data_IF_384838595237
#
_entry.id   IF_384838595237
#
_cell.length_a   1.000
_cell.length_b   1.000
_cell.length_c   1.000
_cell.angle_alpha   90.00
_cell.angle_beta   90.00
_cell.angle_gamma   90.00
#
_symmetry.space_group_name_H-M   'P 1'
#
loop_
_entity.id
_entity.type
_entity.pdbx_description
1 polymer ?
#
# COMPACT_ATOMS: atom_id res chain seq x y z
N UNK A 1 -16.48 25.31 -8.49
CA UNK A 1 -16.67 23.54 -8.02
C UNK A 1 -16.80 22.52 -8.99
N UNK A 2 -15.55 21.99 -10.05
CA UNK A 2 -15.85 20.62 -10.84
C UNK A 2 -15.31 19.63 -9.81
N UNK A 3 -16.53 18.92 -9.28
CA UNK A 3 -16.60 17.64 -8.83
C UNK A 3 -15.98 16.83 -9.94
N UNK A 4 -14.80 16.44 -9.95
CA UNK A 4 -14.45 15.16 -10.92
C UNK A 4 -14.42 13.74 -10.21
N UNK A 5 -15.48 12.92 -10.68
CA UNK A 5 -15.66 11.34 -10.20
C UNK A 5 -14.72 10.69 -10.84
N UNK A 6 -13.82 9.94 -10.02
CA UNK A 6 -12.82 8.92 -10.09
C UNK A 6 -13.55 7.69 -9.90
N UNK A 7 -13.60 6.63 -10.98
CA UNK A 7 -13.62 5.14 -10.88
C UNK A 7 -12.87 4.35 -11.20
N UNK A 8 -12.25 2.76 -11.08
CA UNK A 8 -11.76 2.13 -11.57
C UNK A 8 -12.61 1.48 -12.33
N UNK A 9 -11.56 1.82 -13.54
CA UNK A 9 -12.21 0.54 -14.35
C UNK A 9 -11.21 -0.51 -15.20
N UNK A 10 -11.09 -1.57 -15.43
CA UNK A 10 -10.13 -2.96 -15.52
C UNK A 10 -10.91 -3.58 -17.02
N UNK A 11 -10.56 -3.83 -17.95
CA UNK A 11 -10.99 -4.39 -19.11
C UNK A 11 -12.25 -3.95 -19.55
N UNK A 12 -12.11 -2.58 -19.59
CA UNK A 12 -13.31 -1.94 -19.97
C UNK A 12 -14.89 -1.50 -19.07
N UNK A 13 -14.81 -2.44 -17.98
CA UNK A 13 -15.73 -2.29 -16.89
C UNK A 13 -15.56 -1.63 -15.42
N UNK A 14 -16.17 -0.23 -15.61
CA UNK A 14 -15.81 0.40 -13.93
C UNK A 14 -16.06 -1.22 -12.98
N UNK A 15 -15.25 -1.16 -11.81
CA UNK A 15 -15.66 -2.26 -10.67
C UNK A 15 -16.72 -2.21 -10.18
N UNK A 16 -17.10 -3.21 -9.98
CA UNK A 16 -18.41 -2.92 -9.38
C UNK A 16 -19.05 -4.68 -8.37
N UNK A 17 -19.96 -4.34 -7.58
CA UNK A 17 -20.53 -5.90 -6.88
C UNK A 17 -19.19 -7.05 -6.22
N UNK A 18 -18.63 -5.82 -5.45
CA UNK A 18 -17.48 -5.85 -4.82
C UNK A 18 -17.34 -5.17 -3.76
N UNK A 19 -16.51 -5.53 -1.81
CA UNK A 19 -16.33 -4.61 -0.78
C UNK A 19 -14.63 -4.26 -0.47
N UNK A 20 -14.22 -4.32 -1.91
CA UNK A 20 -12.47 -3.64 -1.93
C UNK A 20 -12.50 -2.44 -3.51
N UNK A 21 -12.35 -1.99 -2.79
CA UNK A 21 -11.79 -0.77 -4.05
C UNK A 21 -10.73 -0.12 -4.31
N UNK A 22 -9.55 0.19 -5.21
CA UNK A 22 -8.48 1.04 -5.45
C UNK A 22 -8.74 1.79 -6.70
N UNK A 23 -8.79 3.01 -6.41
CA UNK A 23 -9.19 4.04 -7.17
C UNK A 23 -7.82 4.74 -7.46
N UNK A 24 -7.13 5.12 -8.76
CA UNK A 24 -6.64 5.75 -8.75
C UNK A 24 -6.75 7.21 -9.51
N UNK A 25 -6.13 7.83 -8.68
CA UNK A 25 -6.00 9.39 -8.97
C UNK A 25 -5.10 10.08 -9.87
N UNK A 26 -5.17 10.05 -11.23
CA UNK A 26 -4.18 10.56 -12.18
C UNK A 26 -4.34 11.58 -12.33
N UNK A 27 -3.08 12.17 -12.99
CA UNK A 27 -2.68 14.01 -13.70
C UNK A 27 -2.89 14.95 -12.73
N UNK A 28 -2.66 14.37 -11.25
CA UNK A 28 -2.39 15.51 -10.07
C UNK A 28 -1.37 16.32 -10.33
N UNK A 29 -1.19 17.81 -9.91
CA UNK A 29 -0.23 18.37 -9.60
C UNK A 29 0.88 18.30 -8.51
N UNK A 30 1.73 17.95 -8.63
CA UNK A 30 3.03 18.04 -7.20
C UNK A 30 2.61 19.23 -6.58
N UNK A 31 2.53 18.52 -4.59
CA UNK A 31 3.00 19.51 -4.27
C UNK A 31 1.55 20.42 -3.44
N UNK A 32 0.61 19.71 -4.37
CA UNK A 32 -0.90 20.21 -4.41
C UNK A 32 -1.99 19.51 -3.45
N UNK A 33 -2.91 20.30 -2.55
CA UNK A 33 -3.35 19.43 -1.46
C UNK A 33 -4.65 19.46 -2.56
N UNK A 34 -5.28 18.08 -2.43
CA UNK A 34 -6.68 17.90 -3.03
C UNK A 34 -7.87 17.46 -1.59
N UNK A 35 -8.90 17.88 -1.88
CA UNK A 35 -10.14 17.41 -0.82
C UNK A 35 -10.41 16.17 -1.88
N UNK A 36 -11.14 15.30 -1.05
CA UNK A 36 -11.68 14.11 -1.82
C UNK A 36 -12.73 13.25 -0.78
N UNK A 37 -14.04 12.91 -1.21
CA UNK A 37 -14.79 12.07 -0.60
C UNK A 37 -15.20 10.47 -1.26
N UNK A 38 -15.77 9.60 -0.49
CA UNK A 38 -15.53 8.18 -0.76
C UNK A 38 -17.16 8.17 -0.62
N UNK A 39 -17.96 7.73 -2.18
CA UNK A 39 -18.88 7.02 -2.02
C UNK A 39 -18.87 5.43 -2.59
N UNK A 40 -19.78 4.89 -1.63
CA UNK A 40 -20.12 3.41 -1.71
C UNK A 40 -21.36 3.44 -2.27
N UNK A 41 -21.86 3.03 -3.21
CA UNK A 41 -23.46 2.74 -3.72
C UNK A 41 -23.57 1.21 -3.73
N UNK A 42 -24.96 0.58 -2.95
CA UNK A 42 -25.34 -0.19 -2.58
C UNK A 42 -25.88 -1.22 -4.29
N UNK A 43 -25.49 -1.88 -4.14
CA UNK A 43 -26.08 -2.89 -5.63
C UNK A 43 -26.91 -3.95 -4.87
N UNK A 44 -28.19 -3.80 -4.66
CA UNK A 44 -29.59 -4.50 -4.21
C UNK A 44 -29.55 -5.89 -5.10
N UNK A 45 -29.30 -5.65 -6.66
CA UNK A 45 -29.43 -6.73 -7.84
C UNK A 45 -28.55 -6.59 -8.70
N UNK A 46 -28.12 -6.97 -9.05
CA UNK A 46 -27.16 -7.11 -10.37
C UNK A 46 -27.14 -8.18 -11.33
N UNK A 47 -28.28 -8.10 -12.34
CA UNK A 47 -28.81 -8.63 -13.26
C UNK A 47 -27.88 -8.24 -14.47
N UNK A 48 -27.82 -9.25 -15.66
CA UNK A 48 -27.15 -8.36 -16.97
C UNK A 48 -27.73 -7.27 -17.78
N UNK A 49 -28.96 -7.28 -17.66
CA UNK A 49 -29.78 -5.95 -18.29
C UNK A 49 -30.86 -5.32 -17.09
N UNK A 50 -30.67 -5.42 -16.20
CA UNK A 50 -31.17 -4.68 -14.60
C UNK A 50 -30.50 -4.68 -13.34
N UNK A 51 -29.92 -3.70 -13.16
CA UNK A 51 -29.11 -2.86 -12.15
C UNK A 51 -30.54 -2.64 -11.00
N UNK A 52 -30.52 -2.76 -9.70
CA UNK A 52 -31.21 -2.01 -8.63
C UNK A 52 -29.55 -1.62 -7.88
N UNK A 53 -30.08 -0.33 -7.70
CA UNK A 53 -28.86 0.54 -6.85
C UNK A 53 -29.97 0.41 -5.37
N UNK A 54 -29.46 0.59 -3.76
CA UNK A 54 -29.60 1.01 -3.01
C UNK A 54 -29.38 2.19 -2.68
N UNK A 55 -28.87 2.31 -1.12
CA UNK A 55 -28.36 3.46 -0.38
C UNK A 55 -27.06 3.79 -0.91
N UNK A 56 -27.03 4.82 -0.98
CA UNK A 56 -25.39 5.47 -1.61
C UNK A 56 -24.75 6.50 -0.04
N UNK A 57 -23.76 5.20 0.55
CA UNK A 57 -23.23 5.77 1.62
C UNK A 57 -22.01 6.93 1.31
N UNK A 58 -21.40 7.42 2.18
CA UNK A 58 -20.86 8.82 1.52
C UNK A 58 -19.95 8.87 3.26
N UNK A 59 -18.63 9.07 2.90
CA UNK A 59 -17.77 9.45 3.89
C UNK A 59 -17.41 11.10 4.11
N UNK A 60 -16.97 11.46 5.25
CA UNK A 60 -16.32 13.01 5.41
C UNK A 60 -15.51 13.24 4.16
N UNK A 61 -15.24 14.37 4.29
CA UNK A 61 -14.06 14.99 3.56
C UNK A 61 -12.87 15.02 4.21
N UNK A 62 -11.93 14.14 3.06
CA UNK A 62 -10.67 13.94 3.39
C UNK A 62 -9.89 15.11 2.43
N UNK A 63 -8.31 14.98 2.75
CA UNK A 63 -7.39 16.13 2.01
C UNK A 63 -6.20 15.34 2.33
N UNK A 64 -5.49 15.45 0.75
CA UNK A 64 -4.28 14.73 1.25
C UNK A 64 -3.34 16.08 -0.09
N UNK A 65 -1.91 15.80 0.46
CA UNK A 65 -1.19 16.49 -0.59
C UNK A 65 -0.32 15.61 -1.02
N UNK A 66 -0.33 15.96 -2.46
CA UNK A 66 0.61 14.90 -3.42
C UNK A 66 2.18 15.60 -3.37
N UNK A 67 2.95 14.26 -3.27
CA UNK A 67 4.50 14.58 -3.05
C UNK A 67 4.95 15.77 -4.01
N UNK A 68 5.85 16.69 -3.36
CA UNK A 68 6.78 17.84 -4.00
C UNK A 68 7.86 17.28 -4.91
N UNK A 69 7.92 17.57 -5.85
CA UNK A 69 9.01 17.13 -7.19
C UNK A 69 10.37 18.55 -6.59
N UNK A 70 10.02 19.50 -6.40
CA UNK A 70 10.84 20.23 -5.85
C UNK A 70 10.99 20.95 -4.10
N UNK A 71 11.54 19.48 -3.79
CA UNK A 71 11.91 19.79 -2.16
C UNK A 71 13.75 19.31 -1.95
N UNK A 72 14.32 20.03 -0.86
CA UNK A 72 15.68 19.40 -0.55
C UNK A 72 16.09 18.40 0.30
N UNK A 73 14.48 18.21 0.87
CA UNK A 73 14.25 16.95 2.26
C UNK A 73 13.40 16.42 1.63
N UNK A 74 13.47 14.87 2.40
CA UNK A 74 12.26 13.93 2.32
C UNK A 74 12.53 13.38 3.90
N UNK A 75 11.08 13.29 4.78
CA UNK A 75 10.81 12.84 6.16
C UNK A 75 10.19 11.41 6.11
N UNK A 76 10.33 10.34 6.60
CA UNK A 76 9.52 9.30 6.89
C UNK A 76 9.34 8.35 8.04
N UNK A 77 8.26 8.62 8.30
CA UNK A 77 8.70 7.28 9.90
C UNK A 77 8.41 6.00 9.20
N UNK A 78 8.78 5.13 10.11
CA UNK A 78 8.96 3.67 9.56
C UNK A 78 8.90 3.06 11.18
N UNK A 79 7.90 1.75 10.56
CA UNK A 79 7.59 1.09 12.02
C UNK A 79 7.57 -0.40 11.42
N UNK A 80 8.21 -1.23 11.66
CA UNK A 80 8.61 -2.66 11.41
C UNK A 80 8.28 -3.16 12.48
N UNK A 81 7.64 -4.82 12.11
CA UNK A 81 7.67 -5.96 13.51
C UNK A 81 6.50 -5.53 14.31
N UNK A 82 5.36 -5.07 13.89
CA UNK A 82 3.94 -4.89 15.27
C UNK A 82 3.30 -6.28 15.59
N UNK A 83 3.34 -7.13 14.78
CA UNK A 83 3.22 -8.46 14.77
C UNK A 83 1.70 -8.84 15.66
N UNK A 84 0.77 -8.45 15.14
CA UNK A 84 -0.86 -8.30 15.63
C UNK A 84 -0.73 -7.77 17.29
N UNK A 85 -0.16 -6.56 17.34
CA UNK A 85 0.00 -5.63 17.88
C UNK A 85 -0.29 -3.96 17.79
N UNK A 86 -1.79 -3.79 16.97
CA UNK A 86 -2.03 -2.20 16.67
C UNK A 86 -1.92 -1.34 17.44
N UNK A 87 -1.66 -1.55 18.69
CA UNK A 87 -2.04 -0.68 20.01
C UNK A 87 -0.06 -0.02 20.02
N UNK A 88 0.46 -0.71 19.18
CA UNK A 88 1.87 0.01 19.72
C UNK A 88 2.27 1.31 18.25
N UNK A 89 1.18 0.82 17.13
CA UNK A 89 1.50 1.61 16.34
C UNK A 89 1.58 3.51 16.46
N UNK A 90 0.21 3.84 17.08
CA UNK A 90 -0.49 4.75 17.42
C UNK A 90 1.08 5.43 18.58
N UNK A 91 1.13 4.23 19.27
CA UNK A 91 2.24 4.42 20.38
C UNK A 91 3.51 5.46 19.78
N UNK A 92 4.23 4.41 18.69
CA UNK A 92 5.97 4.19 18.22
C UNK A 92 5.64 5.25 17.15
N UNK A 93 4.57 6.00 16.39
CA UNK A 93 4.10 7.35 15.44
C UNK A 93 3.86 8.35 16.64
N UNK A 94 3.64 8.11 17.70
CA UNK A 94 3.54 9.35 18.85
C UNK A 94 5.04 9.80 19.02
N UNK A 95 6.15 9.06 19.23
CA UNK A 95 7.17 8.83 19.38
C UNK A 95 7.59 10.37 18.47
N UNK A 96 7.36 10.63 17.24
CA UNK A 96 7.76 12.00 16.42
C UNK A 96 7.37 12.93 17.06
N UNK A 97 6.45 13.28 18.05
CA UNK A 97 6.28 14.20 18.84
C UNK A 97 5.30 15.47 17.68
N UNK A 98 4.64 15.26 16.91
CA UNK A 98 4.21 16.07 15.80
C UNK A 98 5.34 16.45 14.64
N UNK A 99 6.19 16.11 14.40
CA UNK A 99 7.67 16.63 13.24
C UNK A 99 6.32 16.51 12.23
N UNK A 100 6.72 17.43 10.79
CA UNK A 100 6.01 17.24 9.94
C UNK A 100 6.99 15.91 9.16
N UNK A 101 6.31 14.67 8.59
CA UNK A 101 6.58 13.53 7.94
C UNK A 101 5.56 13.74 6.45
N UNK A 102 6.02 13.21 5.66
CA UNK A 102 5.91 12.94 4.39
C UNK A 102 4.68 11.72 4.21
N UNK A 103 5.37 10.64 4.52
CA UNK A 103 5.09 9.19 4.29
C UNK A 103 5.02 8.32 5.78
N UNK A 104 4.63 7.36 5.69
CA UNK A 104 4.63 6.26 6.68
C UNK A 104 5.09 4.96 5.28
N UNK A 105 6.14 4.19 6.50
CA UNK A 105 6.56 2.96 5.74
C UNK A 105 6.21 1.81 7.14
N UNK A 106 5.40 1.02 6.51
CA UNK A 106 5.08 -0.44 6.59
C UNK A 106 6.32 -1.17 6.87
N UNK A 107 7.32 -1.54 7.53
CA UNK A 107 8.24 -2.32 6.59
C UNK A 107 8.89 -3.63 7.13
N UNK A 108 7.45 -4.10 6.91
CA UNK A 108 6.88 -5.55 7.10
C UNK A 108 6.92 -6.48 8.58
N UNK A 109 6.25 -7.69 8.78
CA UNK A 109 5.22 -8.05 9.97
C UNK A 109 4.70 -7.15 10.62
N UNK A 110 3.99 -6.77 9.68
CA UNK A 110 2.60 -6.04 10.53
C UNK A 110 1.73 -7.08 11.36
N UNK A 111 1.76 -8.35 10.87
CA UNK A 111 0.67 -9.72 11.70
C UNK A 111 1.69 -10.62 11.99
N UNK A 112 1.51 -11.78 12.84
CA UNK A 112 2.20 -12.68 12.97
C UNK A 112 1.85 -13.72 11.58
N UNK A 113 0.59 -13.64 11.07
CA UNK A 113 0.19 -14.46 9.78
C UNK A 113 -1.30 -13.91 9.90
N UNK A 114 -1.53 -13.89 8.17
CA UNK A 114 -2.96 -13.88 7.81
C UNK A 114 -4.22 -14.33 7.66
N UNK A 115 -5.24 -14.48 8.70
CA UNK A 115 -6.25 -15.30 8.45
C UNK A 115 -7.46 -15.03 8.12
N UNK A 116 -7.67 -13.69 8.29
CA UNK A 116 -9.14 -12.67 7.74
C UNK A 116 -9.03 -12.34 7.28
N UNK A 117 -9.92 -11.37 6.31
CA UNK A 117 -10.07 -9.92 6.44
C UNK A 117 -10.63 -9.02 7.25
N UNK A 118 -10.88 -9.59 8.61
CA UNK A 118 -11.11 -8.70 9.67
C UNK A 118 -9.89 -8.53 10.33
N UNK A 119 -8.96 -9.38 10.57
CA UNK A 119 -8.00 -9.59 11.09
C UNK A 119 -7.35 -8.67 10.41
N UNK A 120 -6.65 -8.50 9.09
CA UNK A 120 -6.67 -7.81 8.21
C UNK A 120 -6.90 -5.68 8.47
N UNK A 121 -8.16 -5.55 8.66
CA UNK A 121 -8.82 -4.41 8.78
C UNK A 121 -8.17 -3.91 10.29
N UNK A 122 -8.66 -4.86 11.51
CA UNK A 122 -8.69 -4.48 12.51
C UNK A 122 -6.74 -3.89 13.06
N UNK A 123 -5.76 -5.13 12.63
CA UNK A 123 -4.51 -5.20 13.33
C UNK A 123 -3.66 -4.14 12.13
N UNK A 124 -4.02 -3.90 11.29
CA UNK A 124 -3.37 -2.50 10.11
C UNK A 124 -4.56 -1.61 9.34
N UNK A 125 -4.88 -2.06 8.59
CA UNK A 125 -5.64 -0.96 8.07
C UNK A 125 -6.95 0.34 8.65
N UNK A 126 -7.36 -0.27 9.79
CA UNK A 126 -8.21 0.85 10.39
C UNK A 126 -7.14 1.77 11.95
N UNK A 127 -5.83 1.09 12.46
CA UNK A 127 -4.91 1.75 13.05
C UNK A 127 -4.22 2.92 12.25
N UNK A 128 -4.13 2.41 10.74
CA UNK A 128 -3.55 3.59 10.18
C UNK A 128 -4.23 4.21 9.43
N UNK A 129 -6.01 4.08 8.83
CA UNK A 129 -6.74 4.84 8.76
C UNK A 129 -7.07 6.03 9.84
N UNK A 130 -7.32 5.79 10.88
CA UNK A 130 -7.28 6.59 12.21
C UNK A 130 -6.35 7.67 12.42
N UNK A 131 -4.92 6.97 12.18
CA UNK A 131 -3.88 8.11 12.36
C UNK A 131 -3.06 8.90 11.53
N UNK A 132 -3.20 8.34 10.01
CA UNK A 132 -2.74 9.18 8.85
C UNK A 132 -3.00 9.18 7.28
N UNK A 133 -3.63 7.38 7.13
CA UNK A 133 -3.99 6.61 5.64
C UNK A 133 -4.30 7.63 5.13
N UNK A 134 -5.87 8.29 5.51
CA UNK A 134 -6.37 8.89 4.92
C UNK A 134 -6.08 10.18 4.42
N UNK A 135 -4.96 11.00 4.66
CA UNK A 135 -4.49 12.03 4.70
C UNK A 135 -3.06 12.20 4.01
N UNK A 136 -1.60 10.85 4.20
CA UNK A 136 -0.92 10.45 4.16
C UNK A 136 -0.33 9.43 3.25
N UNK A 137 -0.10 9.32 2.18
CA UNK A 137 0.39 8.29 1.51
C UNK A 137 1.68 7.48 2.84
N UNK A 138 1.49 5.90 2.37
CA UNK A 138 2.07 4.88 3.01
C UNK A 138 2.60 3.95 1.54
N UNK A 139 3.95 3.05 2.27
CA UNK A 139 4.57 2.52 1.97
C UNK A 139 4.31 0.79 2.91
N UNK A 140 4.34 -0.26 1.89
CA UNK A 140 4.20 -1.63 2.88
C UNK A 140 5.10 -2.52 2.14
N UNK A 141 5.82 -1.99 2.68
CA UNK A 141 7.30 -3.55 2.45
C UNK A 141 6.72 -4.74 3.03
N UNK A 142 6.57 -6.02 2.55
CA UNK A 142 5.83 -6.90 2.84
C UNK A 142 7.27 -7.73 3.79
N UNK A 143 6.97 -8.35 4.84
CA UNK A 143 7.81 -9.24 5.62
C UNK A 143 7.03 -10.52 5.49
N UNK A 144 8.45 -11.78 6.09
CA UNK A 144 8.07 -12.89 5.67
C UNK A 144 6.51 -13.51 6.30
N UNK A 145 6.28 -12.83 7.77
CA UNK A 145 5.14 -13.46 8.50
C UNK A 145 3.69 -12.68 7.75
N UNK A 146 3.87 -11.66 6.94
CA UNK A 146 2.49 -10.78 5.81
C UNK A 146 2.55 -12.15 4.87
N UNK A 147 3.13 -12.92 4.54
CA UNK A 147 3.15 -13.88 3.56
C UNK A 147 2.23 -15.26 3.96
N UNK A 148 2.04 -15.70 5.41
CA UNK A 148 1.76 -16.76 6.06
C UNK A 148 0.16 -16.74 6.62
N UNK A 149 -0.35 -18.03 6.42
CA UNK A 149 -2.33 -17.85 6.41
C UNK A 149 -3.04 -17.72 5.66
N UNK A 150 -3.86 -18.23 5.63
CA UNK A 150 -5.14 -18.52 4.83
C UNK A 150 -5.14 -17.37 4.03
N UNK A 151 -5.24 -16.05 4.51
CA UNK A 151 -5.79 -14.73 4.06
C UNK A 151 -4.45 -14.12 3.39
N UNK A 152 -3.29 -14.42 3.60
CA UNK A 152 -2.37 -14.08 3.13
C UNK A 152 -2.05 -13.80 1.38
N UNK A 153 -2.72 -14.58 0.70
CA UNK A 153 -2.71 -14.65 -0.87
C UNK A 153 -3.77 -13.10 -1.29
N UNK A 154 -4.57 -12.63 -0.16
CA UNK A 154 -5.78 -11.59 -0.20
C UNK A 154 -4.92 -9.95 0.09
N UNK A 155 -3.56 -9.76 0.43
CA UNK A 155 -3.23 -9.00 1.71
C UNK A 155 -3.26 -7.51 -0.01
N UNK A 156 -2.64 -8.03 -1.04
CA UNK A 156 -2.21 -6.80 -1.76
C UNK A 156 -4.11 -6.33 -2.64
N UNK A 157 -5.25 -6.76 -2.16
CA UNK A 157 -6.27 -6.64 -2.86
C UNK A 157 -6.60 -5.11 -2.00
N UNK A 158 -6.09 -5.21 -0.81
CA UNK A 158 -5.95 -3.78 0.39
C UNK A 158 -5.37 -3.04 0.64
N UNK A 159 -4.07 -3.26 -0.39
CA UNK A 159 -2.63 -2.65 -0.20
C UNK A 159 -2.76 -2.15 -1.99
N UNK A 160 -2.45 -0.90 -2.17
CA UNK A 160 -2.31 -0.33 -3.47
C UNK A 160 -0.28 -0.10 -3.65
N UNK A 161 0.15 -1.05 -4.12
CA UNK A 161 1.87 -1.29 -4.65
C UNK A 161 2.15 -0.64 -5.84
N UNK A 162 1.01 -0.64 -6.62
CA UNK A 162 0.80 -0.71 -8.00
C UNK A 162 0.49 -1.99 -8.71
N UNK A 163 1.54 -2.43 -9.98
CA UNK A 163 1.57 -3.21 -10.47
C UNK A 163 1.96 -4.79 -9.51
N UNK A 164 2.78 -4.56 -8.17
CA UNK A 164 3.57 -5.72 -8.09
C UNK A 164 3.30 -5.55 -6.40
N UNK A 165 3.85 -6.08 -5.75
CA UNK A 165 4.08 -6.63 -4.73
C UNK A 165 5.42 -5.92 -4.32
N UNK A 166 6.04 -5.47 -5.14
CA UNK A 166 7.56 -4.52 -4.49
C UNK A 166 7.40 -3.58 -5.73
N UNK A 167 8.04 -2.03 -5.73
CA UNK A 167 7.80 -1.35 -6.35
C UNK A 167 9.22 0.24 -6.20
N UNK A 168 9.06 0.94 -6.81
CA UNK A 168 9.97 2.07 -6.79
C UNK A 168 9.83 3.36 -6.78
N UNK A 169 9.69 4.59 -6.48
CA UNK A 169 8.89 5.77 -6.82
C UNK A 169 10.14 6.68 -5.99
N UNK A 170 10.01 8.22 -6.56
CA UNK A 170 10.59 9.15 -6.03
C UNK A 170 9.62 10.39 -5.26
N UNK A 171 10.71 10.15 -4.30
CA UNK A 171 9.73 11.78 -3.41
C UNK A 171 11.04 12.69 -2.85
N UNK A 172 10.87 14.01 -3.61
CA UNK A 172 11.96 15.32 -3.66
C UNK A 172 13.60 14.51 -3.96
N UNK A 173 14.18 14.94 -3.67
CA UNK A 173 15.72 14.40 -3.97
C UNK A 173 16.01 12.90 -3.86
N UNK A 174 14.83 11.99 -3.32
CA UNK A 174 15.06 10.55 -3.04
C UNK A 174 14.64 9.73 -4.00
N UNK A 175 15.21 8.92 -4.43
CA UNK A 175 14.89 7.52 -5.03
C UNK A 175 14.72 6.49 -3.98
N UNK A 176 13.69 5.70 -4.26
CA UNK A 176 13.01 4.84 -3.07
C UNK A 176 12.65 3.58 -4.10
N UNK A 177 13.42 1.86 -3.85
CA UNK A 177 13.15 1.18 -3.78
C UNK A 177 12.50 -0.14 -2.85
N UNK A 178 11.39 -0.46 -3.06
CA UNK A 178 10.67 -1.03 -1.89
C UNK A 178 10.76 -2.89 -2.41
N UNK A 179 11.53 -3.86 -2.53
CA UNK A 179 11.62 -5.21 -2.64
C UNK A 179 10.82 -5.97 -1.88
N UNK A 180 10.01 -6.93 -2.70
CA UNK A 180 9.56 -8.19 -1.90
C UNK A 180 10.38 -9.49 -1.55
N UNK A 181 10.93 -9.45 -0.47
CA UNK A 181 11.77 -11.08 -0.16
C UNK A 181 11.41 -12.04 -0.07
N UNK A 182 9.77 -11.94 0.28
CA UNK A 182 9.09 -13.08 0.31
C UNK A 182 9.33 -14.02 1.75
N UNK A 183 9.72 -14.86 2.02
CA UNK A 183 9.84 -15.52 3.27
C UNK A 183 11.48 -16.09 3.84
N UNK A 184 11.93 -16.03 4.74
CA UNK A 184 13.39 -16.29 4.88
C UNK A 184 13.67 -17.57 5.13
N UNK A 185 12.87 -18.99 4.85
CA UNK A 185 13.20 -20.67 4.71
C UNK A 185 13.19 -20.61 3.59
N UNK A 186 13.95 -21.97 3.40
CA UNK A 186 14.35 -21.82 1.79
C UNK A 186 12.60 -22.49 1.42
N UNK A 187 12.55 -22.34 -0.07
CA UNK A 187 11.10 -23.37 -0.61
C UNK A 187 10.83 -24.37 -0.37
N UNK A 188 11.57 -25.33 0.00
CA UNK A 188 11.77 -26.88 -0.22
C UNK A 188 10.95 -26.71 1.91
N UNK A 189 11.02 -25.69 2.78
CA UNK A 189 11.04 -25.96 4.32
C UNK A 189 9.58 -26.83 3.95
N UNK A 190 9.89 -28.08 5.18
CA UNK A 190 8.54 -28.21 5.56
C UNK A 190 7.27 -27.37 6.15
N UNK A 191 7.34 -25.91 6.86
CA UNK A 191 6.50 -25.41 6.73
C UNK A 191 5.66 -25.17 6.21
N UNK A 192 6.05 -24.52 4.60
CA UNK A 192 5.71 -24.09 3.52
C UNK A 192 4.54 -25.15 2.64
N UNK A 193 4.53 -26.52 3.12
CA UNK A 193 3.86 -27.52 2.57
C UNK A 193 3.63 -27.32 1.51
N UNK A 194 5.08 -27.00 0.38
CA UNK A 194 4.95 -27.23 -1.14
C UNK A 194 4.39 -25.60 -1.45
N UNK A 195 4.14 -24.81 -0.77
CA UNK A 195 3.11 -23.58 -1.17
C UNK A 195 4.28 -22.58 -1.84
N UNK A 196 5.51 -22.31 -1.15
CA UNK A 196 6.38 -21.27 -1.40
C UNK A 196 7.10 -21.90 -2.71
N UNK A 197 7.21 -20.42 -3.65
CA UNK A 197 7.92 -20.54 -4.83
C UNK A 197 8.59 -18.88 -4.65
N UNK A 198 9.28 -18.49 -3.59
CA UNK A 198 10.53 -17.00 -3.40
C UNK A 198 11.30 -17.38 -3.94
N UNK A 199 12.09 -18.52 -4.43
CA UNK A 199 13.39 -18.08 -5.41
C UNK A 199 12.87 -17.79 -6.61
N UNK A 200 12.33 -18.50 -7.36
CA UNK A 200 11.65 -17.99 -8.97
C UNK A 200 10.94 -16.40 -9.01
N UNK A 201 10.76 -16.34 -7.93
CA UNK A 201 10.28 -15.06 -7.78
C UNK A 201 11.45 -13.78 -7.29
N UNK A 202 12.01 -14.35 -6.48
CA UNK A 202 13.11 -13.19 -6.41
C UNK A 202 14.31 -13.04 -7.57
N UNK A 203 14.21 -14.21 -8.26
CA UNK A 203 14.62 -13.79 -9.85
C UNK A 203 14.24 -13.07 -10.85
N UNK A 204 13.12 -13.15 -10.91
CA UNK A 204 12.31 -12.40 -11.57
C UNK A 204 12.26 -10.36 -11.19
N UNK A 205 12.39 -11.10 -9.63
CA UNK A 205 12.38 -9.43 -8.98
C UNK A 205 13.97 -8.78 -9.30
N UNK A 206 14.83 -9.78 -9.05
CA UNK A 206 16.62 -8.98 -9.32
C UNK A 206 16.46 -8.41 -10.89
N UNK A 207 15.98 -9.07 -12.01
CA UNK A 207 15.56 -8.47 -13.42
C UNK A 207 14.62 -7.08 -12.89
N UNK A 208 13.98 -7.14 -12.27
CA UNK A 208 13.34 -5.99 -11.76
C UNK A 208 14.36 -4.89 -11.46
N UNK A 209 14.61 -5.11 -10.12
CA UNK A 209 15.94 -4.31 -9.80
C UNK A 209 16.92 -3.69 -10.48
N UNK A 210 17.41 -4.49 -11.43
CA UNK A 210 18.61 -4.29 -12.33
C UNK A 210 18.23 -2.96 -13.26
N UNK A 211 17.16 -2.88 -13.78
CA UNK A 211 16.20 -2.12 -14.67
C UNK A 211 15.39 -0.99 -13.85
N UNK A 212 14.94 -0.99 -12.46
CA UNK A 212 15.07 0.18 -11.59
C UNK A 212 16.29 1.03 -11.47
N UNK A 213 17.38 -0.09 -11.35
CA UNK A 213 18.76 1.21 -10.66
C UNK A 213 19.43 2.03 -11.75
N UNK A 214 19.06 1.23 -13.35
CA UNK A 214 19.55 2.00 -14.49
C UNK A 214 18.38 2.84 -14.78
N UNK A 215 17.50 3.21 -13.96
CA UNK A 215 16.69 4.08 -14.47
C UNK A 215 16.74 5.86 -14.45
N UNK A 216 16.36 6.79 -15.22
CA UNK A 216 17.05 8.11 -15.15
C UNK A 216 16.59 8.33 -13.54
N UNK A 217 15.35 8.49 -12.94
CA UNK A 217 15.12 8.62 -11.54
C UNK A 217 16.19 7.98 -10.35
N UNK A 218 16.43 7.14 -10.57
CA UNK A 218 17.45 6.44 -10.04
C UNK A 218 18.97 6.99 -9.82
N UNK A 219 19.33 7.04 -11.21
CA UNK A 219 20.33 7.72 -12.28
C UNK A 219 20.63 9.50 -11.05
N UNK A 220 19.37 10.26 -11.29
CA UNK A 220 19.50 11.62 -10.94
C UNK A 220 19.14 11.81 -9.56
N UNK A 221 18.55 11.22 -8.52
CA UNK A 221 18.57 11.12 -6.95
C UNK A 221 19.57 10.92 -6.39
N UNK A 222 19.70 12.24 -5.23
CA UNK A 222 20.77 12.43 -4.95
C UNK A 222 20.92 11.51 -3.74
N UNK A 223 19.91 10.98 -3.20
CA UNK A 223 19.95 9.58 -2.00
C UNK A 223 18.76 8.55 -3.07
N UNK A 224 19.44 7.31 -2.50
CA UNK A 224 18.98 6.09 -3.21
C UNK A 224 18.95 5.20 -2.18
N UNK A 225 17.46 4.71 -1.32
CA UNK A 225 17.14 4.46 -0.51
C UNK A 225 16.30 3.22 -0.95
N UNK A 226 17.04 1.93 0.01
CA UNK A 226 16.06 0.52 -0.11
C UNK A 226 15.28 0.15 1.15
N UNK A 227 13.88 0.04 1.12
CA UNK A 227 12.86 -0.34 1.97
C UNK A 227 13.21 -1.75 2.14
N UNK A 228 13.60 -2.38 3.16
CA UNK A 228 13.45 -4.32 2.84
C UNK A 228 13.31 -4.78 4.59
N UNK A 229 12.33 -5.39 4.12
CA UNK A 229 12.42 -5.95 5.69
C UNK A 229 13.36 -7.33 6.23
N UNK A 230 13.90 -8.18 5.45
CA UNK A 230 14.58 -9.19 5.77
C UNK A 230 16.04 -8.47 5.36
N UNK A 231 17.15 -8.22 6.39
CA UNK A 231 18.47 -7.76 6.06
C UNK A 231 19.38 -8.55 4.54
#
# INVERSE_FOLDING_TARGET
VCSQHATNAINGLNQAYNRVHKIRLNELKPGTQYAYKVYSKDIIQFNPYNVVYGETLESPVYHFTTPSTDVDEVSLLIVNDIHDRPESIPYLLGLNKNEPYDCVCLNGDMVNHLESEAQLITSVIQPCTELFASEKPFIYARGNHDTRGSFARHLYEYIDTGENPYCSFSIGPAFFIVPDIGEDKADNDKEYFGLASFDAYREKQTIWLEQQLKSKAARKAKFRIVLIHIP
#
